data_IF_148360448210
#
_entry.id   IF_148360448210
#
_cell.length_a   1.000
_cell.length_b   1.000
_cell.length_c   1.000
_cell.angle_alpha   90.00
_cell.angle_beta   90.00
_cell.angle_gamma   90.00
#
_symmetry.space_group_name_H-M   'P 1'
#
loop_
_entity.id
_entity.type
_entity.pdbx_description
1 polymer ?
#
# COMPACT_ATOMS: atom_id res chain seq x y z
N UNK A 1 16.14 -9.90 -28.12
CA UNK A 1 15.68 -10.48 -27.11
C UNK A 1 15.99 -10.79 -26.39
N UNK A 2 16.26 -10.04 -24.93
CA UNK A 2 16.44 -10.02 -23.93
C UNK A 2 15.75 -10.71 -22.94
N UNK A 3 16.75 -11.81 -22.66
CA UNK A 3 16.12 -12.94 -21.24
C UNK A 3 16.57 -12.34 -20.21
N UNK A 4 15.77 -11.19 -19.65
CA UNK A 4 15.47 -10.81 -17.89
C UNK A 4 14.99 -12.47 -17.26
N UNK A 5 15.64 -12.56 -16.19
CA UNK A 5 15.07 -14.04 -15.38
C UNK A 5 14.13 -13.04 -14.82
N UNK A 6 13.32 -13.81 -14.85
CA UNK A 6 11.60 -14.28 -13.97
C UNK A 6 12.37 -13.96 -12.45
N UNK A 7 12.03 -12.98 -11.70
CA UNK A 7 12.38 -13.41 -10.42
C UNK A 7 10.73 -14.10 -10.06
N UNK A 8 11.06 -15.04 -9.30
CA UNK A 8 10.10 -16.08 -8.91
C UNK A 8 9.15 -16.03 -7.99
N UNK A 9 8.37 -15.02 -8.09
CA UNK A 9 7.16 -15.08 -6.54
C UNK A 9 7.48 -15.78 -5.45
N UNK A 10 8.02 -15.44 -4.09
CA UNK A 10 8.08 -16.62 -3.17
C UNK A 10 6.71 -16.86 -2.71
N UNK A 11 6.58 -18.42 -3.08
CA UNK A 11 5.74 -19.16 -2.70
C UNK A 11 5.23 -19.07 -1.40
N UNK A 12 3.85 -18.37 -1.11
CA UNK A 12 3.20 -18.79 0.37
C UNK A 12 3.48 -20.42 0.37
N UNK A 13 3.96 -20.63 1.31
CA UNK A 13 3.85 -22.11 1.44
C UNK A 13 3.17 -22.09 2.65
N UNK A 14 2.21 -23.53 2.52
CA UNK A 14 1.05 -23.63 3.68
C UNK A 14 2.05 -24.26 4.23
N UNK A 15 1.97 -24.62 5.76
CA UNK A 15 2.12 -25.25 7.07
C UNK A 15 0.90 -25.45 7.49
N UNK A 16 1.27 -26.97 8.08
CA UNK A 16 0.47 -27.41 9.18
C UNK A 16 0.11 -27.11 10.60
N UNK A 17 -0.59 -27.67 11.25
CA UNK A 17 -1.50 -28.03 12.01
C UNK A 17 -0.75 -27.21 13.64
N UNK A 18 0.03 -26.33 13.71
CA UNK A 18 0.41 -25.11 15.00
C UNK A 18 -0.40 -24.23 15.15
N UNK A 19 -0.71 -23.61 15.95
CA UNK A 19 -1.48 -22.49 16.48
C UNK A 19 -1.15 -21.59 15.60
N UNK A 20 -1.57 -20.27 14.82
CA UNK A 20 -1.30 -19.69 14.35
C UNK A 20 -0.66 -17.97 15.18
N UNK A 21 1.07 -18.60 15.16
CA UNK A 21 2.55 -18.02 15.67
C UNK A 21 2.26 -16.31 15.49
N UNK A 22 2.63 -16.26 13.76
CA UNK A 22 3.34 -15.17 13.12
C UNK A 22 2.69 -14.15 12.71
N UNK A 23 2.66 -12.67 12.67
CA UNK A 23 1.81 -12.03 11.91
C UNK A 23 3.01 -11.18 10.88
N UNK A 24 2.63 -11.91 9.15
CA UNK A 24 3.60 -11.11 8.67
C UNK A 24 2.98 -10.07 7.29
N UNK A 25 3.19 -9.20 7.23
CA UNK A 25 2.85 -8.02 6.19
C UNK A 25 3.27 -8.51 4.85
N UNK A 26 2.46 -8.46 4.27
CA UNK A 26 2.39 -8.26 2.78
C UNK A 26 2.63 -7.13 1.80
N UNK A 27 3.36 -7.02 1.47
CA UNK A 27 3.83 -5.24 0.37
C UNK A 27 4.43 -5.86 -0.46
N UNK A 28 3.87 -4.66 -1.03
CA UNK A 28 3.87 -4.36 -2.70
C UNK A 28 5.20 -5.00 -3.68
N UNK A 29 5.90 -5.16 -4.61
CA UNK A 29 6.79 -4.92 -4.85
C UNK A 29 7.95 -3.99 -4.96
N UNK A 30 7.72 -2.76 -4.77
CA UNK A 30 8.51 -1.61 -4.59
C UNK A 30 8.90 -1.61 -3.30
N UNK A 31 8.52 -2.18 -2.07
CA UNK A 31 9.36 -2.62 -0.99
C UNK A 31 10.27 -3.67 -0.81
N UNK A 32 9.99 -4.91 -1.72
CA UNK A 32 10.55 -5.64 -1.45
C UNK A 32 11.77 -6.28 -2.61
N UNK A 33 11.90 -5.69 -3.89
CA UNK A 33 12.68 -5.67 -5.14
C UNK A 33 13.82 -4.38 -4.73
N UNK A 34 14.87 -4.24 -5.39
CA UNK A 34 15.63 -2.96 -5.48
C UNK A 34 15.28 -1.79 -6.25
N UNK A 35 15.66 -0.49 -5.87
CA UNK A 35 15.07 0.24 -6.33
C UNK A 35 15.39 0.07 -8.18
N UNK A 36 14.37 0.16 -8.97
CA UNK A 36 14.75 0.54 -10.54
C UNK A 36 15.84 1.15 -11.02
N UNK A 37 16.56 1.41 -11.86
CA UNK A 37 17.46 1.81 -12.59
C UNK A 37 17.27 2.60 -14.09
N UNK A 38 17.42 4.11 -14.24
CA UNK A 38 17.37 4.86 -15.28
C UNK A 38 18.57 5.22 -15.93
N UNK A 39 19.08 5.23 -16.88
CA UNK A 39 20.23 5.58 -17.62
C UNK A 39 19.87 7.67 -17.97
N UNK A 40 21.32 7.84 -17.12
CA UNK A 40 21.00 9.42 -17.11
C UNK A 40 22.65 9.87 -18.30
N UNK A 41 22.59 10.89 -18.42
CA UNK A 41 23.75 11.61 -18.96
C UNK A 41 24.19 12.18 -17.75
N UNK A 42 25.60 12.24 -17.50
CA UNK A 42 26.66 12.95 -16.74
C UNK A 42 27.45 13.60 -17.29
N UNK A 43 27.58 14.74 -16.94
CA UNK A 43 28.74 15.75 -17.26
C UNK A 43 29.77 16.46 -16.10
N UNK A 44 31.00 15.94 -16.60
CA UNK A 44 31.87 16.53 -15.29
C UNK A 44 32.28 18.32 -15.64
N UNK A 45 32.27 18.92 -14.33
CA UNK A 45 32.40 20.59 -14.56
C UNK A 45 33.77 20.54 -13.85
N UNK A 46 34.71 21.26 -15.09
CA UNK A 46 36.21 21.66 -15.09
C UNK A 46 36.24 22.53 -13.46
N UNK A 47 35.41 23.51 -13.26
CA UNK A 47 35.85 24.81 -12.04
C UNK A 47 34.27 24.57 -11.59
N UNK A 48 34.15 23.95 -9.96
CA UNK A 48 33.25 24.42 -9.20
C UNK A 48 32.44 25.38 -9.22
N UNK A 49 33.27 26.80 -9.45
CA UNK A 49 32.85 28.21 -9.54
C UNK A 49 31.30 27.81 -10.52
N UNK A 50 31.37 27.37 -11.34
CA UNK A 50 30.74 27.35 -12.64
C UNK A 50 29.42 26.57 -12.19
N UNK A 51 28.91 25.27 -11.38
CA UNK A 51 27.89 25.59 -10.96
C UNK A 51 27.00 26.05 -9.91
N UNK A 52 27.86 26.99 -9.58
CA UNK A 52 26.43 28.08 -9.33
C UNK A 52 25.33 28.96 -10.18
N UNK A 53 25.77 28.74 -11.60
CA UNK A 53 25.39 29.50 -12.79
C UNK A 53 24.67 28.19 -13.66
N UNK A 54 25.19 27.34 -13.74
CA UNK A 54 25.00 26.16 -14.56
C UNK A 54 23.42 25.19 -13.73
N UNK A 55 23.51 25.27 -12.52
CA UNK A 55 22.62 24.22 -12.22
C UNK A 55 21.39 24.50 -12.11
N UNK A 56 21.15 26.10 -11.66
CA UNK A 56 19.90 26.65 -11.84
C UNK A 56 19.17 27.09 -13.49
N UNK A 57 20.26 27.14 -14.21
CA UNK A 57 19.92 27.23 -15.83
C UNK A 57 19.43 26.33 -16.29
N UNK A 58 20.67 24.61 -15.90
CA UNK A 58 19.93 23.23 -16.23
C UNK A 58 18.78 23.15 -15.70
N UNK A 59 18.28 23.82 -14.23
CA UNK A 59 16.69 23.57 -13.46
C UNK A 59 15.36 24.05 -14.67
N UNK A 60 16.26 25.11 -15.53
CA UNK A 60 15.23 25.48 -16.86
C UNK A 60 15.07 24.73 -17.68
N UNK A 61 16.04 24.55 -18.61
CA UNK A 61 16.50 24.27 -19.60
C UNK A 61 16.26 22.70 -20.21
N UNK A 62 16.67 21.80 -19.28
CA UNK A 62 17.12 19.92 -19.37
C UNK A 62 16.55 20.47 -17.32
N UNK A 63 15.06 20.28 -17.03
CA UNK A 63 14.25 19.41 -15.82
C UNK A 63 14.89 18.21 -15.84
N UNK A 64 15.59 17.90 -14.65
CA UNK A 64 15.43 15.88 -14.11
C UNK A 64 14.55 15.24 -14.22
N UNK A 65 12.94 15.74 -14.30
CA UNK A 65 11.22 15.71 -14.18
C UNK A 65 11.40 14.67 -13.05
N UNK A 66 11.02 13.20 -12.99
CA UNK A 66 10.68 12.43 -11.78
C UNK A 66 12.07 12.56 -11.09
N UNK A 67 13.19 12.47 -11.22
CA UNK A 67 14.39 12.56 -10.31
C UNK A 67 14.83 13.45 -9.53
N UNK A 68 14.00 13.84 -9.27
CA UNK A 68 13.92 15.19 -7.66
C UNK A 68 14.49 14.53 -6.84
N UNK A 69 14.79 13.37 -6.43
CA UNK A 69 14.62 12.61 -4.79
C UNK A 69 16.29 12.22 -5.50
N UNK A 70 17.40 12.61 -6.73
CA UNK A 70 18.10 12.44 -6.70
C UNK A 70 19.32 14.31 -6.37
N UNK A 71 19.90 13.96 -6.43
CA UNK A 71 20.93 14.92 -6.02
C UNK A 71 21.69 15.87 -7.63
N UNK A 72 21.40 16.80 -7.93
CA UNK A 72 21.95 17.19 -9.18
C UNK A 72 23.02 17.18 -9.49
N UNK A 73 23.83 17.70 -8.38
CA UNK A 73 25.29 17.35 -8.45
C UNK A 73 26.18 16.26 -7.18
N UNK A 74 26.79 15.93 -7.60
CA UNK A 74 27.76 14.52 -6.96
C UNK A 74 28.73 15.50 -6.30
N UNK A 75 29.44 15.03 -5.35
CA UNK A 75 30.80 15.45 -4.65
C UNK A 75 32.03 15.53 -5.58
N UNK A 76 32.19 14.54 -6.48
CA UNK A 76 33.39 15.02 -7.58
C UNK A 76 33.59 15.79 -8.55
N UNK A 77 31.74 16.48 -8.48
CA UNK A 77 31.67 17.62 -9.80
C UNK A 77 31.26 17.32 -10.95
N UNK A 78 30.94 15.86 -10.72
CA UNK A 78 29.73 15.46 -11.49
C UNK A 78 28.13 16.09 -11.54
N UNK A 79 27.65 16.31 -12.72
CA UNK A 79 26.42 16.68 -12.90
C UNK A 79 25.22 15.91 -13.59
N UNK A 80 24.09 15.79 -13.17
CA UNK A 80 23.22 14.84 -14.03
C UNK A 80 22.45 16.19 -14.73
N UNK A 81 22.60 15.89 -16.27
CA UNK A 81 21.88 16.66 -17.43
C UNK A 81 20.62 16.30 -17.66
N UNK A 82 20.36 14.76 -17.88
CA UNK A 82 18.71 14.54 -18.17
C UNK A 82 19.25 13.47 -18.61
N UNK A 83 17.96 12.01 -18.47
CA UNK A 83 17.55 11.13 -18.65
C UNK A 83 17.88 10.73 -20.06
N UNK A 84 18.59 9.75 -20.72
CA UNK A 84 19.22 9.22 -22.13
C UNK A 84 17.67 9.98 -23.19
N UNK A 85 16.75 9.26 -22.48
CA UNK A 85 15.69 9.59 -23.85
C UNK A 85 15.54 10.44 -23.73
N UNK A 86 15.04 11.75 -22.99
CA UNK A 86 14.79 13.09 -23.01
C UNK A 86 15.64 13.63 -23.11
N UNK A 87 17.17 13.46 -23.10
CA UNK A 87 17.88 14.09 -23.59
C UNK A 87 18.34 14.16 -25.77
N UNK A 88 17.86 12.97 -26.07
CA UNK A 88 17.94 12.58 -27.39
C UNK A 88 16.71 13.37 -27.79
N UNK A 89 15.58 12.92 -27.02
CA UNK A 89 14.66 13.54 -27.92
C UNK A 89 14.55 15.10 -27.94
N UNK A 90 15.36 15.94 -26.96
CA UNK A 90 15.31 17.60 -27.11
C UNK A 90 16.23 17.73 -28.42
N UNK A 91 17.98 17.08 -28.21
CA UNK A 91 18.49 17.54 -29.31
C UNK A 91 18.39 16.01 -30.33
N UNK A 92 17.53 16.46 -31.13
CA UNK A 92 17.48 15.48 -32.50
C UNK A 92 18.75 15.54 -33.20
N UNK A 93 19.07 14.47 -34.11
CA UNK A 93 20.04 14.32 -34.90
C UNK A 93 19.10 15.08 -36.30
N UNK A 94 20.34 16.27 -36.42
CA UNK A 94 20.15 16.94 -38.14
C UNK A 94 20.35 16.00 -39.10
N UNK A 95 18.99 15.91 -39.69
CA UNK A 95 19.25 14.72 -41.35
C UNK A 95 19.63 15.91 -42.46
N UNK A 96 20.70 15.93 -42.25
CA UNK A 96 21.15 16.67 -43.89
C UNK A 96 23.00 16.97 -43.92
N UNK A 97 23.36 16.15 -44.84
CA UNK A 97 24.17 16.05 -45.88
C UNK A 97 25.49 16.39 -45.23
N UNK A 98 26.40 15.49 -45.36
CA UNK A 98 28.30 15.53 -44.93
C UNK A 98 28.88 16.02 -43.96
N UNK A 99 28.48 15.85 -43.18
CA UNK A 99 28.95 16.55 -41.81
C UNK A 99 29.80 15.55 -40.63
N UNK A 100 31.17 15.72 -40.50
CA UNK A 100 32.03 14.30 -40.23
C UNK A 100 31.25 14.03 -38.95
N UNK A 101 31.25 12.64 -38.88
CA UNK A 101 30.64 11.80 -37.40
C UNK A 101 30.93 12.98 -35.92
N UNK A 102 32.33 13.61 -36.10
CA UNK A 102 32.30 14.76 -34.45
C UNK A 102 31.53 15.68 -34.32
N UNK A 103 31.00 15.99 -35.69
CA UNK A 103 29.45 17.10 -35.66
C UNK A 103 28.57 17.02 -34.93
N UNK A 104 28.36 15.93 -34.86
CA UNK A 104 26.80 15.38 -34.78
C UNK A 104 26.68 14.34 -32.97
N UNK A 105 28.28 14.26 -33.03
CA UNK A 105 28.15 13.99 -31.41
C UNK A 105 27.00 14.52 -30.70
N UNK A 106 26.62 13.70 -29.80
CA UNK A 106 25.73 14.36 -28.60
C UNK A 106 25.99 15.77 -27.66
N UNK A 107 27.72 15.81 -27.35
CA UNK A 107 28.58 17.17 -26.76
C UNK A 107 28.58 17.91 -27.94
N UNK A 108 28.44 17.79 -29.29
CA UNK A 108 28.03 19.21 -30.25
C UNK A 108 27.24 19.59 -30.30
N UNK A 109 25.71 18.61 -29.92
CA UNK A 109 24.35 19.00 -30.41
C UNK A 109 23.94 19.32 -29.16
N UNK A 110 24.16 18.97 -27.34
CA UNK A 110 24.56 19.62 -26.42
C UNK A 110 25.16 21.24 -25.79
N UNK A 111 26.10 21.40 -27.23
CA UNK A 111 27.08 22.39 -27.42
C UNK A 111 26.02 23.63 -27.85
N UNK A 112 25.39 23.78 -28.21
CA UNK A 112 24.63 23.94 -29.82
C UNK A 112 23.60 24.84 -28.51
N UNK A 113 22.75 23.65 -28.02
CA UNK A 113 22.01 24.23 -27.53
C UNK A 113 21.72 24.55 -26.23
N UNK A 114 23.06 24.48 -25.43
CA UNK A 114 23.19 25.84 -24.51
C UNK A 114 23.48 26.87 -24.77
N UNK A 115 24.37 27.00 -25.83
CA UNK A 115 24.57 28.27 -26.32
C UNK A 115 22.92 28.94 -26.83
N UNK A 116 22.32 28.18 -27.37
CA UNK A 116 21.20 29.06 -27.63
C UNK A 116 20.17 29.44 -26.45
N UNK A 117 20.26 28.80 -25.40
CA UNK A 117 19.90 29.36 -24.33
C UNK A 117 20.74 30.00 -23.27
N UNK A 118 21.34 30.88 -23.87
CA UNK A 118 22.48 31.73 -23.57
C UNK A 118 23.13 31.68 -22.21
N UNK A 119 23.54 30.10 -22.39
CA UNK A 119 24.60 29.90 -21.33
C UNK A 119 26.35 30.44 -22.17
N UNK A 120 27.21 30.98 -21.07
CA UNK A 120 28.71 30.85 -21.82
C UNK A 120 29.70 29.57 -22.19
N UNK A 121 29.79 30.30 -23.54
CA UNK A 121 30.98 28.96 -24.04
C UNK A 121 32.19 28.59 -23.07
N UNK A 122 32.21 29.40 -22.17
CA UNK A 122 33.79 28.88 -21.23
C UNK A 122 32.96 27.64 -20.16
N UNK A 123 31.56 27.77 -20.05
CA UNK A 123 30.96 26.92 -18.89
C UNK A 123 31.05 25.52 -19.59
N UNK A 124 30.52 25.82 -21.26
CA UNK A 124 29.98 24.81 -22.15
C UNK A 124 31.08 24.35 -22.30
N UNK A 125 32.18 24.26 -22.46
CA UNK A 125 33.78 24.23 -23.25
C UNK A 125 34.00 23.11 -22.21
N UNK A 126 34.29 23.80 -20.66
CA UNK A 126 33.93 23.24 -19.45
C UNK A 126 33.56 22.22 -19.12
N UNK A 127 32.39 21.70 -19.87
CA UNK A 127 31.37 20.59 -19.88
C UNK A 127 31.10 19.45 -20.62
N UNK A 128 31.12 19.97 -22.30
CA UNK A 128 31.11 19.34 -23.76
C UNK A 128 32.54 18.91 -23.63
N UNK A 129 33.63 19.50 -23.52
CA UNK A 129 34.94 19.16 -24.18
C UNK A 129 35.63 18.26 -23.25
N UNK A 130 35.07 17.60 -22.07
CA UNK A 130 35.29 16.54 -21.77
C UNK A 130 33.68 15.36 -22.08
N UNK A 131 34.38 14.07 -22.33
CA UNK A 131 33.70 13.43 -22.86
C UNK A 131 31.83 12.94 -21.76
N UNK A 132 31.20 13.18 -22.19
CA UNK A 132 29.59 12.74 -21.40
C UNK A 132 29.61 10.84 -21.35
N UNK A 133 28.96 11.11 -19.66
CA UNK A 133 28.66 9.97 -19.61
C UNK A 133 27.91 9.19 -19.64
N UNK A 134 27.26 8.10 -19.90
CA UNK A 134 25.63 7.72 -19.06
C UNK A 134 26.25 6.79 -18.07
N UNK A 135 24.99 6.76 -17.59
CA UNK A 135 25.19 5.99 -15.95
C UNK A 135 24.15 5.39 -15.53
N UNK A 136 23.79 4.51 -14.98
CA UNK A 136 22.10 4.09 -14.45
C UNK A 136 22.64 4.51 -13.14
N UNK A 137 20.75 5.45 -12.54
CA UNK A 137 21.05 6.05 -11.74
C UNK A 137 19.44 5.49 -11.02
N UNK A 138 19.12 5.46 -9.67
CA UNK A 138 17.73 5.22 -9.01
C UNK A 138 16.77 5.98 -10.04
N UNK A 139 15.77 5.41 -10.52
CA UNK A 139 14.96 6.08 -11.54
C UNK A 139 13.24 6.37 -10.18
N UNK A 140 13.16 5.56 -9.00
CA UNK A 140 12.22 6.36 -8.22
C UNK A 140 13.42 6.46 -6.57
N UNK A 141 12.77 6.93 -5.68
CA UNK A 141 12.64 7.29 -4.31
C UNK A 141 12.92 5.98 -3.50
N UNK A 142 14.24 5.95 -2.98
CA UNK A 142 14.15 4.24 -2.45
C UNK A 142 13.44 4.41 -0.89
N UNK A 143 12.38 3.16 -0.64
CA UNK A 143 11.13 3.77 0.45
C UNK A 143 11.51 2.92 1.95
N UNK A 144 12.97 2.23 1.38
CA UNK A 144 13.35 1.31 2.93
C UNK A 144 15.06 1.79 3.04
N UNK A 145 15.49 1.58 4.16
CA UNK A 145 17.07 2.10 4.13
C UNK A 145 17.70 0.59 3.33
N UNK A 146 17.65 -0.23 3.32
CA UNK A 146 18.13 -0.98 2.52
C UNK A 146 18.43 -0.89 1.45
N UNK A 147 17.12 -0.05 0.42
CA UNK A 147 17.08 0.42 -0.70
C UNK A 147 18.28 1.44 -0.65
N UNK A 148 17.86 2.31 0.08
CA UNK A 148 18.91 3.54 0.07
C UNK A 148 20.47 3.48 -0.13
N UNK A 149 20.36 2.52 1.09
CA UNK A 149 22.39 2.29 1.07
C UNK A 149 22.43 2.03 -0.49
N UNK A 150 21.79 0.74 -1.37
CA UNK A 150 22.44 0.33 -2.19
C UNK A 150 21.58 1.50 -3.39
N UNK A 151 20.88 2.18 -3.90
CA UNK A 151 20.79 3.06 -4.57
C UNK A 151 21.77 4.49 -4.48
N UNK A 152 22.21 4.65 -3.14
CA UNK A 152 23.34 5.77 -2.57
C UNK A 152 24.58 5.61 -3.33
N UNK A 153 24.72 3.97 -3.14
CA UNK A 153 26.31 4.12 -3.98
C UNK A 153 26.12 3.52 -5.53
N UNK A 154 24.88 4.12 -6.28
CA UNK A 154 25.44 4.38 -7.78
C UNK A 154 25.09 6.00 -8.13
N UNK A 155 24.18 6.64 -7.27
CA UNK A 155 24.16 8.15 -7.01
C UNK A 155 23.43 8.56 -5.82
N UNK A 156 23.70 9.78 -5.28
CA UNK A 156 23.50 10.92 -4.34
C UNK A 156 22.55 10.59 -3.67
N UNK A 157 21.31 9.88 -3.29
CA UNK A 157 19.80 10.23 -3.45
C UNK A 157 19.26 10.82 -1.82
N UNK A 158 18.48 11.62 -1.80
CA UNK A 158 17.39 12.07 -0.49
C UNK A 158 16.62 11.20 -0.12
N UNK A 159 16.77 10.38 1.47
CA UNK A 159 16.33 9.67 2.19
C UNK A 159 15.70 10.21 3.37
N UNK A 160 14.23 9.78 3.34
CA UNK A 160 13.43 9.64 4.54
C UNK A 160 13.09 8.71 5.03
N UNK A 161 14.09 8.37 6.57
CA UNK A 161 13.17 6.54 6.71
C UNK A 161 12.22 7.21 7.03
N UNK A 162 10.89 6.14 6.62
CA UNK A 162 9.76 6.07 7.31
C UNK A 162 9.62 5.02 8.06
N UNK A 163 9.82 5.32 9.64
CA UNK A 163 9.44 4.19 10.74
C UNK A 163 8.31 3.24 10.64
N UNK A 164 6.84 3.44 10.08
CA UNK A 164 5.93 2.65 9.52
C UNK A 164 6.37 1.66 8.75
N UNK A 165 6.89 2.10 7.32
CA UNK A 165 7.36 1.28 6.44
C UNK A 165 8.56 0.17 7.13
N UNK A 166 9.60 0.71 7.39
CA UNK A 166 10.39 -0.28 7.86
C UNK A 166 10.01 -1.76 8.91
N UNK A 167 9.23 -0.56 9.84
CA UNK A 167 8.32 -1.92 10.57
C UNK A 167 7.22 -2.53 10.24
N UNK A 168 6.45 -2.79 8.93
CA UNK A 168 6.51 -3.54 8.00
C UNK A 168 6.81 -4.44 7.45
N UNK A 169 8.34 -3.50 6.88
CA UNK A 169 9.22 -4.53 6.22
C UNK A 169 9.82 -5.97 7.20
N UNK A 170 9.69 -5.19 8.43
CA UNK A 170 10.41 -5.97 9.45
C UNK A 170 9.75 -7.03 10.52
N UNK A 171 8.19 -6.77 9.84
CA UNK A 171 7.12 -7.58 10.59
C UNK A 171 7.10 -7.33 12.07
N UNK A 172 7.70 -5.94 12.28
CA UNK A 172 7.49 -5.20 13.59
C UNK A 172 6.29 -4.01 14.01
N UNK A 173 5.60 -4.82 13.52
CA UNK A 173 4.25 -3.25 13.48
C UNK A 173 3.76 -3.63 14.78
N UNK A 174 3.62 -4.80 15.45
CA UNK A 174 2.59 -5.03 16.68
C UNK A 174 3.09 -5.43 17.20
N UNK A 175 3.29 -4.79 18.45
CA UNK A 175 3.51 -5.17 20.08
C UNK A 175 2.75 -6.50 20.55
N UNK A 176 3.68 -6.67 21.47
CA UNK A 176 3.24 -8.07 21.67
C UNK A 176 1.69 -8.38 22.11
N UNK A 177 1.13 -7.53 23.14
CA UNK A 177 -0.09 -7.14 23.16
C UNK A 177 -1.25 -6.95 22.11
N UNK A 178 -0.73 -6.20 21.37
CA UNK A 178 -1.49 -6.14 19.80
C UNK A 178 -1.52 -7.21 18.99
N UNK A 179 -0.75 -8.17 18.87
CA UNK A 179 -0.26 -8.89 18.40
C UNK A 179 -1.09 -10.24 18.95
N UNK A 180 -0.96 -10.04 20.25
CA UNK A 180 -1.96 -11.44 20.64
C UNK A 180 -3.31 -11.40 20.56
N UNK A 181 -3.95 -9.56 20.60
CA UNK A 181 -5.20 -9.61 19.90
C UNK A 181 -5.60 -9.90 18.60
N UNK A 182 -4.96 -9.99 17.91
CA UNK A 182 -4.61 -10.18 16.23
C UNK A 182 -4.65 -11.75 15.82
N UNK A 183 -3.94 -12.47 17.10
CA UNK A 183 -4.23 -13.81 16.63
C UNK A 183 -5.40 -14.58 17.61
N UNK A 184 -5.80 -13.80 18.82
CA UNK A 184 -7.08 -13.84 18.94
C UNK A 184 -8.40 -14.13 18.16
N UNK A 185 -8.34 -13.12 17.46
CA UNK A 185 -9.69 -12.91 16.38
C UNK A 185 -9.33 -13.65 14.97
N UNK A 186 -7.95 -14.05 14.98
CA UNK A 186 -7.80 -15.08 13.80
C UNK A 186 -8.21 -16.57 14.58
N UNK A 187 -8.06 -16.86 15.13
CA UNK A 187 -8.14 -17.88 16.13
C UNK A 187 -9.93 -18.07 15.92
N UNK A 188 -10.65 -17.26 16.70
CA UNK A 188 -12.11 -16.96 16.45
C UNK A 188 -12.63 -17.27 14.83
N UNK A 189 -12.01 -16.80 14.09
CA UNK A 189 -12.26 -17.14 12.49
C UNK A 189 -12.16 -18.49 12.28
N UNK A 190 -10.53 -19.29 12.77
CA UNK A 190 -10.93 -20.69 12.64
C UNK A 190 -11.92 -21.34 13.50
N UNK A 191 -12.01 -21.05 14.54
CA UNK A 191 -13.03 -21.99 15.05
C UNK A 191 -14.41 -22.15 15.11
N UNK A 192 -14.49 -20.44 14.15
CA UNK A 192 -16.01 -20.71 13.84
C UNK A 192 -16.04 -21.36 12.63
N UNK A 193 -14.83 -21.62 11.26
CA UNK A 193 -14.60 -22.30 10.56
C UNK A 193 -15.09 -23.41 10.71
N UNK A 194 -14.22 -23.73 11.99
CA UNK A 194 -14.40 -25.45 12.04
C UNK A 194 -15.72 -26.18 12.44
N UNK A 195 -16.38 -25.38 13.55
CA UNK A 195 -17.83 -25.59 13.99
C UNK A 195 -18.95 -25.70 12.98
N UNK A 196 -18.55 -24.70 11.72
CA UNK A 196 -19.80 -24.66 10.89
C UNK A 196 -19.00 -25.28 9.44
N UNK A 197 -18.58 -26.43 9.35
CA UNK A 197 -18.60 -27.55 8.00
C UNK A 197 -17.38 -26.77 7.70
N UNK A 198 -16.08 -25.93 8.22
CA UNK A 198 -14.88 -25.51 7.52
C UNK A 198 -15.08 -25.10 6.43
N UNK A 199 -16.52 -24.26 6.48
CA UNK A 199 -16.44 -22.28 5.64
C UNK A 199 -15.49 -21.55 5.93
N UNK A 200 -15.45 -21.05 4.67
CA UNK A 200 -14.60 -19.96 5.36
C UNK A 200 -15.34 -19.16 6.36
N UNK A 201 -14.88 -18.40 7.16
CA UNK A 201 -15.32 -17.30 7.75
C UNK A 201 -14.51 -15.96 7.92
N UNK A 202 -15.01 -14.68 8.35
CA UNK A 202 -14.44 -13.63 8.67
C UNK A 202 -14.99 -12.73 9.74
N UNK A 203 -14.70 -11.81 10.63
CA UNK A 203 -14.77 -11.15 11.58
C UNK A 203 -14.59 -9.55 11.36
N UNK A 204 -14.79 -8.99 11.38
CA UNK A 204 -14.79 -7.43 11.28
C UNK A 204 -14.88 -6.43 12.85
N UNK A 205 -13.82 -6.37 13.02
CA UNK A 205 -13.75 -5.17 14.19
C UNK A 205 -13.19 -3.87 13.97
N UNK A 206 -14.22 -3.13 15.02
CA UNK A 206 -13.33 -1.85 15.18
C UNK A 206 -12.47 -2.10 16.39
N UNK A 207 -11.06 -1.51 15.79
CA UNK A 207 -10.05 -1.38 16.89
C UNK A 207 -10.21 -0.18 18.00
N UNK A 208 -11.42 0.68 18.15
CA UNK A 208 -11.14 1.73 19.17
C UNK A 208 -12.17 1.43 19.87
N UNK A 209 -12.38 2.35 21.08
CA UNK A 209 -13.17 2.06 21.98
C UNK A 209 -13.04 1.09 22.67
N UNK A 210 -12.10 1.53 24.22
CA UNK A 210 -12.27 0.50 25.60
C UNK A 210 -11.73 -0.89 25.00
N UNK A 211 -11.61 -1.44 23.96
CA UNK A 211 -11.14 -2.40 23.66
C UNK A 211 -11.49 -3.48 22.27
N UNK A 212 -10.99 -3.92 21.62
CA UNK A 212 -11.48 -4.09 20.11
C UNK A 212 -12.41 -4.92 20.46
N UNK A 213 -13.10 -4.62 19.18
CA UNK A 213 -15.03 -5.17 19.65
C UNK A 213 -15.14 -5.68 18.26
N UNK A 214 -16.09 -6.59 18.11
CA UNK A 214 -16.15 -7.60 16.89
C UNK A 214 -17.72 -6.78 16.68
N UNK A 215 -17.76 -6.37 15.46
CA UNK A 215 -18.73 -5.14 14.71
C UNK A 215 -19.65 -6.86 13.68
N UNK A 216 -18.98 -7.66 13.38
CA UNK A 216 -19.67 -8.16 12.45
C UNK A 216 -19.27 -9.46 12.42
N UNK A 217 -19.63 -10.69 11.97
CA UNK A 217 -19.43 -11.77 11.74
C UNK A 217 -20.16 -12.42 10.00
N UNK A 218 -19.50 -12.70 9.44
CA UNK A 218 -19.49 -13.18 8.36
C UNK A 218 -18.90 -14.77 7.93
N UNK A 219 -20.40 -15.25 7.32
CA UNK A 219 -19.65 -16.62 6.79
C UNK A 219 -20.38 -17.08 5.07
N UNK A 220 -19.27 -17.68 4.72
CA UNK A 220 -19.43 -17.29 3.38
C UNK A 220 -20.53 -19.05 2.85
N UNK A 221 -21.37 -18.22 1.71
CA UNK A 221 -22.62 -19.52 1.37
C UNK A 221 -22.48 -19.61 -0.08
N UNK A 222 -21.56 -20.14 -0.50
CA UNK A 222 -21.23 -20.10 -2.15
C UNK A 222 -21.94 -21.15 -2.54
N UNK A 223 -22.12 -22.28 -2.04
CA UNK A 223 -23.34 -23.01 -2.30
C UNK A 223 -24.75 -22.16 -2.31
N UNK A 224 -25.16 -21.26 -2.08
CA UNK A 224 -26.56 -20.69 -2.18
C UNK A 224 -26.46 -19.91 -3.48
N UNK A 225 -25.14 -19.16 -3.33
CA UNK A 225 -25.43 -18.16 -4.29
C UNK A 225 -23.65 -17.63 -4.57
N UNK A 226 -23.12 -17.75 -5.99
CA UNK A 226 -21.61 -17.97 -6.41
C UNK A 226 -21.26 -16.25 -6.28
N UNK A 227 -21.75 -14.80 -5.74
CA UNK A 227 -20.93 -14.45 -5.21
C UNK A 227 -21.06 -14.09 -3.42
N UNK A 228 -21.93 -14.71 -2.66
CA UNK A 228 -21.64 -15.01 -1.03
C UNK A 228 -20.59 -15.92 -0.66
N UNK A 229 -19.70 -15.19 -1.07
CA UNK A 229 -17.95 -15.22 -0.32
C UNK A 229 -17.96 -14.53 0.73
N UNK A 230 -17.06 -15.17 1.79
CA UNK A 230 -16.96 -14.68 3.37
C UNK A 230 -17.21 -13.29 3.37
N UNK A 231 -15.64 -12.47 2.74
CA UNK A 231 -16.06 -10.92 2.91
C UNK A 231 -16.89 -10.45 2.01
N UNK A 232 -17.80 -10.50 1.36
CA UNK A 232 -18.83 -9.78 0.90
C UNK A 232 -20.59 -9.96 1.95
N UNK A 233 -20.13 -11.51 2.53
CA UNK A 233 -21.17 -11.66 3.51
C UNK A 233 -21.10 -10.74 4.54
N UNK A 234 -19.61 -10.59 5.09
CA UNK A 234 -19.59 -10.15 6.39
C UNK A 234 -18.85 -8.74 5.42
N UNK A 235 -19.06 -7.91 4.63
CA UNK A 235 -19.45 -6.42 4.48
C UNK A 235 -21.05 -6.24 4.12
N UNK A 236 -21.79 -6.97 3.89
CA UNK A 236 -23.23 -7.08 3.95
C UNK A 236 -23.64 -6.71 5.72
N UNK A 237 -23.01 -7.52 6.32
CA UNK A 237 -23.37 -7.39 7.86
C UNK A 237 -22.76 -6.74 8.57
N UNK A 238 -21.47 -5.84 8.48
CA UNK A 238 -21.04 -4.50 8.63
C UNK A 238 -22.51 -3.45 8.36
N UNK A 239 -22.65 -3.43 7.27
CA UNK A 239 -24.27 -2.96 6.95
C UNK A 239 -25.27 -2.61 7.88
N UNK A 240 -25.49 -4.41 7.43
CA UNK A 240 -27.05 -4.58 8.78
C UNK A 240 -26.33 -3.81 10.18
N UNK A 241 -25.25 -3.69 11.53
CA UNK A 241 -25.11 -3.20 12.30
C UNK A 241 -24.88 -1.54 11.73
N UNK A 242 -25.27 -1.14 10.70
CA UNK A 242 -25.76 0.32 10.99
C UNK A 242 -27.10 0.66 10.10
N UNK A 243 -27.52 -0.57 10.31
CA UNK A 243 -29.07 -0.33 9.74
C UNK A 243 -29.29 -0.04 8.36
N UNK A 244 -27.87 -0.49 7.69
CA UNK A 244 -28.17 -1.32 5.73
C UNK A 244 -28.51 -2.46 5.68
N UNK A 245 -27.37 -3.00 4.58
CA UNK A 245 -27.63 -4.26 4.25
C UNK A 245 -28.58 -4.70 3.01
N UNK A 246 -28.32 -5.80 2.56
CA UNK A 246 -29.43 -5.65 1.54
C UNK A 246 -29.71 -7.35 1.44
N UNK A 247 -28.78 -8.50 1.96
CA UNK A 247 -29.24 -9.90 1.93
C UNK A 247 -29.70 -10.30 3.04
N UNK A 248 -29.54 -9.57 4.76
CA UNK A 248 -30.20 -10.02 5.58
C UNK A 248 -31.13 -8.89 6.06
N UNK A 249 -31.67 -7.93 5.24
CA UNK A 249 -32.63 -7.76 5.36
C UNK A 249 -34.40 -8.89 5.09
N UNK A 250 -34.42 -9.27 6.91
CA UNK A 250 -35.46 -9.46 7.00
C UNK A 250 -36.53 -8.27 6.43
N UNK A 251 -37.63 -8.99 5.69
CA UNK A 251 -38.88 -8.04 5.22
C UNK A 251 -39.87 -8.07 6.40
N UNK A 252 -40.42 -6.69 6.79
CA UNK A 252 -41.07 -6.28 7.73
C UNK A 252 -41.71 -7.96 8.19
N UNK A 253 -41.72 -8.30 9.30
CA UNK A 253 -43.43 -8.90 10.01
C UNK A 253 -42.70 -9.59 11.39
N UNK A 254 -42.03 -9.01 12.24
CA UNK A 254 -42.20 -9.40 13.86
C UNK A 254 -41.67 -8.83 14.11
N UNK A 255 -42.03 -8.41 15.42
CA UNK A 255 -41.72 -7.17 16.54
C UNK A 255 -40.62 -8.90 17.38
N UNK A 256 -39.27 -8.97 16.83
CA UNK A 256 -38.44 -9.55 16.96
C UNK A 256 -37.69 -8.74 17.88
N UNK A 257 -38.41 -8.56 19.15
CA UNK A 257 -37.41 -7.95 20.29
C UNK A 257 -35.83 -6.95 19.66
N UNK A 258 -36.22 -5.57 19.35
CA UNK A 258 -35.10 -4.92 19.39
C UNK A 258 -34.38 -5.21 20.69
N UNK A 259 -33.79 -6.05 20.52
CA UNK A 259 -32.72 -6.93 21.75
C UNK A 259 -31.69 -5.94 21.95
N UNK A 260 -31.77 -5.68 23.45
CA UNK A 260 -31.44 -4.54 24.05
C UNK A 260 -29.83 -4.72 24.15
N UNK A 261 -29.11 -3.57 23.35
CA UNK A 261 -27.86 -2.87 23.15
C UNK A 261 -27.29 -3.14 23.97
N UNK A 262 -26.24 -4.46 24.16
CA UNK A 262 -25.20 -4.82 25.56
C UNK A 262 -24.79 -3.57 25.33
N UNK A 263 -24.81 -2.86 26.56
CA UNK A 263 -24.10 -1.20 26.92
C UNK A 263 -24.12 -0.13 25.87
N UNK A 264 -25.35 -0.46 25.03
CA UNK A 264 -25.53 0.65 24.28
C UNK A 264 -24.79 0.59 22.64
N UNK A 265 -24.22 -0.83 22.52
CA UNK A 265 -24.04 -0.96 21.10
C UNK A 265 -24.89 -1.93 20.72
N UNK A 266 -25.00 -1.50 19.14
CA UNK A 266 -26.15 -2.33 18.72
C UNK A 266 -25.44 -4.00 17.72
N UNK A 267 -26.31 -4.83 17.99
CA UNK A 267 -25.61 -6.80 17.17
C UNK A 267 -25.93 -6.74 16.24
N UNK A 268 -26.66 -6.26 15.23
CA UNK A 268 -27.68 -6.86 13.94
C UNK A 268 -26.47 -7.21 12.98
N UNK A 269 -25.19 -6.96 13.03
CA UNK A 269 -23.98 -7.08 12.59
C UNK A 269 -23.43 -8.71 12.75
N UNK A 270 -24.20 -9.42 13.83
CA UNK A 270 -23.89 -10.86 14.34
C UNK A 270 -24.68 -11.55 14.32
N UNK A 271 -24.87 -12.49 13.83
CA UNK A 271 -26.31 -13.44 13.19
C UNK A 271 -26.60 -14.31 15.47
N UNK A 272 -27.16 -14.40 15.82
CA UNK A 272 -27.46 -15.33 17.58
C UNK A 272 -26.47 -16.22 17.47
N UNK A 273 -26.68 -17.12 16.50
CA UNK A 273 -25.63 -18.14 16.60
C UNK A 273 -24.41 -18.38 16.85
N UNK A 274 -23.53 -17.18 16.11
CA UNK A 274 -21.95 -16.56 16.24
C UNK A 274 -22.31 -16.24 17.73
N UNK A 275 -22.81 -15.39 18.08
CA UNK A 275 -23.08 -14.64 19.28
C UNK A 275 -22.82 -15.63 20.46
N UNK A 276 -23.83 -16.41 20.59
CA UNK A 276 -23.77 -17.77 21.03
C UNK A 276 -22.50 -18.04 21.20
N UNK A 277 -22.02 -18.89 19.81
CA UNK A 277 -20.81 -19.49 19.86
C UNK A 277 -19.21 -18.83 20.60
N UNK A 278 -19.34 -17.34 20.21
CA UNK A 278 -18.19 -16.46 21.04
C UNK A 278 -18.38 -16.41 22.40
N UNK A 279 -19.75 -16.16 22.81
CA UNK A 279 -19.83 -16.37 24.37
C UNK A 279 -19.58 -17.02 25.04
N UNK A 280 -19.88 -18.69 24.47
CA UNK A 280 -19.33 -19.83 25.09
C UNK A 280 -18.23 -20.51 25.26
N UNK A 281 -17.24 -19.40 24.28
CA UNK A 281 -15.92 -20.19 24.37
C UNK A 281 -14.70 -19.55 25.03
N UNK A 282 -15.45 -17.79 24.86
CA UNK A 282 -14.52 -16.47 24.84
C UNK A 282 -14.91 -15.77 25.89
N UNK A 283 -16.51 -15.87 26.32
CA UNK A 283 -16.62 -15.27 27.66
C UNK A 283 -16.87 -13.42 26.98
N UNK A 284 -16.46 -12.73 28.52
CA UNK A 284 -16.75 -11.64 27.98
C UNK A 284 -15.01 -10.82 27.34
N UNK A 285 -14.14 -11.26 27.38
CA UNK A 285 -12.56 -11.29 27.35
C UNK A 285 -13.01 -11.01 25.77
N UNK A 286 -14.15 -10.80 25.22
CA UNK A 286 -14.06 -10.49 23.54
C UNK A 286 -15.42 -9.53 23.41
N UNK A 287 -15.58 -8.28 23.31
CA UNK A 287 -16.25 -7.69 22.78
C UNK A 287 -17.14 -7.28 21.69
N UNK A 288 -18.46 -7.20 21.93
CA UNK A 288 -19.17 -7.51 20.71
C UNK A 288 -19.94 -6.63 20.54
N UNK A 289 -20.99 -6.02 19.13
CA UNK A 289 -21.41 -5.01 18.70
C UNK A 289 -21.12 -3.39 18.25
N UNK A 290 -21.63 -3.35 17.17
CA UNK A 290 -21.25 -1.99 16.46
C UNK A 290 -21.46 -0.80 17.43
N UNK A 291 -20.79 0.20 17.63
CA UNK A 291 -21.29 1.87 17.59
C UNK A 291 -22.71 2.27 16.79
N UNK A 292 -23.53 2.97 17.67
CA UNK A 292 -24.61 2.95 17.07
C UNK A 292 -24.64 4.27 15.93
N UNK A 293 -25.03 4.38 14.74
CA UNK A 293 -25.24 5.72 13.89
C UNK A 293 -25.57 6.88 14.49
N UNK A 294 -24.47 7.55 14.31
CA UNK A 294 -24.96 9.10 14.98
C UNK A 294 -25.90 10.10 13.27
N UNK A 295 -27.18 9.69 13.68
CA UNK A 295 -27.78 10.47 12.96
C UNK A 295 -27.83 11.54 13.56
N UNK A 296 -27.89 12.94 12.89
CA UNK A 296 -27.15 14.22 13.30
C UNK A 296 -27.69 15.07 14.35
N UNK A 297 -28.51 14.42 15.27
CA UNK A 297 -29.12 15.02 16.42
C UNK A 297 -28.56 14.24 17.61
N UNK A 298 -27.30 13.55 17.69
CA UNK A 298 -27.03 13.20 19.14
C UNK A 298 -25.62 14.02 19.34
N UNK A 299 -25.67 14.74 20.39
CA UNK A 299 -24.83 15.71 21.44
C UNK A 299 -23.21 15.46 20.98
N UNK A 300 -22.75 16.44 21.42
CA UNK A 300 -21.36 16.37 21.07
C UNK A 300 -20.91 15.82 22.55
N UNK A 301 -19.96 14.58 22.03
CA UNK A 301 -19.35 13.82 23.32
C UNK A 301 -17.90 14.64 22.85
N UNK A 302 -17.15 15.47 24.19
CA UNK A 302 -15.73 16.15 24.08
C UNK A 302 -14.87 14.88 24.14
N UNK A 303 -14.18 14.67 23.40
CA UNK A 303 -12.89 13.75 23.21
C UNK A 303 -11.83 14.75 23.07
N UNK A 304 -11.34 15.37 23.96
CA UNK A 304 -10.42 16.15 24.21
C UNK A 304 -9.21 15.17 23.69
N UNK A 305 -8.90 15.12 22.09
CA UNK A 305 -7.41 14.36 21.57
C UNK A 305 -7.62 14.08 20.29
N UNK A 306 -8.71 13.58 19.71
CA UNK A 306 -8.73 13.24 18.53
C UNK A 306 -9.81 13.89 17.31
N UNK A 307 -8.29 14.90 16.78
CA UNK A 307 -8.21 15.63 16.36
C UNK A 307 -8.80 15.65 14.46
N UNK A 308 -8.61 14.06 14.26
CA UNK A 308 -8.45 13.43 12.64
C UNK A 308 -8.99 12.07 13.12
N UNK A 309 -10.26 12.05 13.47
CA UNK A 309 -11.16 10.74 13.41
C UNK A 309 -12.47 11.28 12.61
N UNK A 310 -12.33 10.79 11.81
CA UNK A 310 -13.51 10.92 10.94
C UNK A 310 -14.81 9.69 11.30
N UNK A 311 -14.43 9.06 12.00
CA UNK A 311 -15.73 8.31 13.14
C UNK A 311 -15.85 8.58 13.99
N UNK A 312 -14.91 9.34 14.75
CA UNK A 312 -15.77 10.09 16.14
C UNK A 312 -16.37 11.67 15.71
N UNK A 313 -15.80 11.49 14.44
CA UNK A 313 -17.10 13.21 13.85
C UNK A 313 -18.08 12.74 13.23
N UNK A 314 -18.07 11.51 12.35
CA UNK A 314 -19.30 11.28 11.78
C UNK A 314 -19.67 10.09 12.15
N UNK A 315 -19.75 8.98 12.81
CA UNK A 315 -19.71 8.06 13.26
C UNK A 315 -19.68 6.95 12.17
N UNK A 316 -19.98 5.62 12.45
CA UNK A 316 -19.21 4.65 11.62
C UNK A 316 -19.78 4.74 10.04
N UNK A 317 -19.21 4.65 9.14
CA UNK A 317 -19.50 4.57 7.68
C UNK A 317 -18.65 3.43 7.08
N UNK A 318 -19.48 2.12 6.34
CA UNK A 318 -18.51 1.01 6.00
C UNK A 318 -17.80 0.13 6.88
N UNK A 319 -16.94 0.13 6.54
CA UNK A 319 -15.50 -0.58 7.60
C UNK A 319 -14.84 -0.20 7.84
N UNK A 320 -14.79 1.52 7.64
CA UNK A 320 -13.91 2.70 7.40
C UNK A 320 -13.35 2.29 8.87
N UNK A 321 -11.77 2.87 8.87
CA UNK A 321 -11.43 2.23 9.78
C UNK A 321 -11.31 1.05 10.76
N UNK A 322 -11.87 0.03 10.51
CA UNK A 322 -12.31 -1.21 10.30
C UNK A 322 -10.82 -2.14 10.25
N UNK A 323 -10.51 -3.27 10.99
CA UNK A 323 -9.43 -4.28 10.85
C UNK A 323 -11.13 -5.63 10.45
N UNK A 324 -10.68 -6.45 9.64
CA UNK A 324 -11.29 -7.68 8.99
C UNK A 324 -9.92 -8.55 9.33
N UNK A 325 -10.68 -10.06 9.54
CA UNK A 325 -9.74 -11.30 8.99
C UNK A 325 -10.65 -12.27 8.94
N UNK A 326 -9.93 -12.93 8.06
CA UNK A 326 -10.84 -13.64 7.47
C UNK A 326 -9.62 -15.21 6.95
N UNK A 327 -10.40 -16.22 7.35
CA UNK A 327 -9.57 -17.83 7.32
C UNK A 327 -9.42 -18.13 6.13
N UNK A 328 -9.35 -17.25 4.98
CA UNK A 328 -8.98 -17.95 3.82
C UNK A 328 -8.10 -16.29 2.62
N UNK A 329 -7.62 -16.14 1.65
CA UNK A 329 -6.83 -15.13 1.26
C UNK A 329 -8.11 -14.76 0.53
N UNK A 330 -8.66 -13.63 0.38
CA UNK A 330 -10.09 -13.03 -0.99
C UNK A 330 -9.62 -13.42 -1.98
N UNK A 331 -10.11 -13.67 -2.86
CA UNK A 331 -10.19 -13.64 -4.25
C UNK A 331 -10.78 -11.81 -5.06
N UNK A 332 -9.77 -11.67 -6.37
CA UNK A 332 -10.16 -10.39 -6.86
C UNK A 332 -11.47 -9.48 -6.42
N UNK A 333 -12.66 -10.41 -6.67
CA UNK A 333 -14.03 -9.25 -6.36
C UNK A 333 -14.02 -8.93 -5.10
N UNK A 334 -13.31 -10.43 -3.84
CA UNK A 334 -13.90 -9.65 -2.50
C UNK A 334 -12.89 -8.60 -1.96
N UNK A 335 -11.33 -8.63 -2.75
CA UNK A 335 -10.54 -7.64 -2.29
C UNK A 335 -10.33 -6.42 -2.64
N UNK A 336 -11.17 -6.00 -4.17
CA UNK A 336 -12.12 -5.06 -4.57
C UNK A 336 -13.27 -4.47 -3.72
N UNK A 337 -13.94 -5.46 -3.11
CA UNK A 337 -14.75 -4.79 -2.37
C UNK A 337 -14.38 -4.43 -0.96
N UNK A 338 -13.63 -4.89 -0.82
CA UNK A 338 -12.69 -4.54 0.68
C UNK A 338 -12.17 -3.02 0.70
N UNK A 339 -11.63 -2.64 -0.83
CA UNK A 339 -11.20 -1.39 -1.15
C UNK A 339 -12.18 -0.85 -1.43
N UNK A 340 -13.66 -0.66 -1.76
CA UNK A 340 -14.81 0.00 -2.03
C UNK A 340 -15.24 0.27 -0.24
N UNK A 341 -15.44 -0.65 0.50
CA UNK A 341 -15.67 -0.60 1.85
C UNK A 341 -14.61 -0.10 2.80
N UNK A 342 -13.67 0.58 2.39
CA UNK A 342 -12.32 1.43 3.33
C UNK A 342 -12.10 0.83 4.71
N UNK A 343 -11.60 -0.53 4.33
CA UNK A 343 -11.47 -1.31 5.56
C UNK A 343 -9.91 -0.59 5.73
N UNK A 344 -9.42 -1.00 6.66
CA UNK A 344 -8.29 -0.31 7.39
C UNK A 344 -7.02 -1.56 7.12
N UNK A 345 -7.22 -2.59 7.63
CA UNK A 345 -6.46 -3.62 7.88
C UNK A 345 -7.26 -5.22 7.20
N UNK A 346 -6.48 -6.09 6.39
CA UNK A 346 -7.07 -7.28 6.25
C UNK A 346 -5.80 -8.16 6.48
N UNK A 347 -6.30 -9.43 7.97
CA UNK A 347 -5.53 -10.31 8.03
C UNK A 347 -6.06 -11.96 7.56
N UNK A 348 -5.31 -12.70 7.44
CA UNK A 348 -6.17 -13.93 6.60
C UNK A 348 -5.05 -15.29 7.27
N UNK A 349 -5.32 -16.01 7.11
CA UNK A 349 -4.84 -17.19 7.92
C UNK A 349 -3.93 -18.10 6.68
N UNK A 350 -4.90 -18.22 5.83
CA UNK A 350 -4.54 -19.52 4.73
C UNK A 350 -4.77 -18.95 3.03
N UNK A 351 -3.74 -18.69 2.82
CA UNK A 351 -3.43 -17.96 1.10
C UNK A 351 -4.34 -19.09 -0.20
N UNK A 352 -4.43 -18.26 -0.96
CA UNK A 352 -5.61 -18.99 -1.73
C UNK A 352 -5.13 -19.35 -3.02
N UNK A 353 -4.48 -20.44 -3.34
CA UNK A 353 -3.53 -20.37 -4.54
C UNK A 353 -4.23 -20.30 -5.88
N UNK A 354 -4.83 -20.38 -6.64
CA UNK A 354 -5.82 -20.01 -7.45
C UNK A 354 -6.41 -18.80 -7.95
N UNK A 355 -6.58 -18.36 -6.73
CA UNK A 355 -7.95 -17.35 -6.56
C UNK A 355 -7.64 -15.75 -5.70
N UNK A 356 -7.17 -16.38 -5.02
CA UNK A 356 -6.13 -15.09 -3.83
C UNK A 356 -5.49 -13.86 -4.89
N UNK A 357 -6.07 -12.84 -4.23
CA UNK A 357 -5.54 -11.50 -4.63
C UNK A 357 -4.84 -10.67 -3.52
N UNK A 358 -4.43 -10.95 -2.72
CA UNK A 358 -3.65 -10.03 -1.83
C UNK A 358 -2.59 -10.11 -1.48
N UNK A 359 -1.42 -11.38 -2.01
CA UNK A 359 -0.39 -11.87 -2.06
C UNK A 359 -0.09 -13.05 -2.74
N UNK A 360 -0.99 -13.88 -3.35
CA UNK A 360 -1.06 -15.08 -3.99
C UNK A 360 -0.67 -14.62 -5.81
N UNK A 361 -2.02 -14.41 -6.26
CA UNK A 361 -2.14 -13.89 -7.51
C UNK A 361 -1.36 -12.70 -8.11
N UNK A 362 -1.82 -11.96 -7.11
CA UNK A 362 -1.93 -10.41 -7.67
C UNK A 362 -1.64 -9.97 -5.68
N UNK A 363 -1.55 -8.26 -5.65
CA UNK A 363 -0.93 -7.81 -4.61
C UNK A 363 -2.21 -6.51 -4.66
N UNK A 364 -3.62 -6.63 -5.05
CA UNK A 364 -4.33 -5.67 -5.30
C UNK A 364 -4.44 -4.36 -4.29
N UNK A 365 -4.26 -4.15 -2.99
CA UNK A 365 -3.99 -3.83 -2.10
C UNK A 365 -2.86 -2.59 -2.17
N UNK A 366 -1.77 -3.25 -3.03
CA UNK A 366 -0.68 -2.17 -3.57
C UNK A 366 -0.86 -1.58 -4.82
N UNK A 367 -2.11 -1.35 -5.54
CA UNK A 367 -1.83 -0.61 -6.56
C UNK A 367 -2.36 0.70 -6.85
N UNK A 368 -1.55 1.65 -6.80
CA UNK A 368 -1.17 2.47 -6.68
C UNK A 368 -2.27 3.75 -7.47
N UNK A 369 -2.83 3.19 -8.42
CA UNK A 369 -4.21 3.44 -9.12
C UNK A 369 -5.47 3.64 -8.40
N UNK A 370 -5.51 3.53 -7.68
CA UNK A 370 -6.93 2.57 -6.62
C UNK A 370 -6.93 3.73 -5.69
N UNK A 371 -8.12 4.31 -4.84
CA UNK A 371 -8.15 5.47 -4.06
C UNK A 371 -8.21 5.44 -3.52
N UNK A 372 -8.52 3.92 -2.52
CA UNK A 372 -8.32 3.91 -1.14
C UNK A 372 -7.21 2.74 -0.85
N UNK A 373 -6.64 2.47 0.07
CA UNK A 373 -5.47 0.91 0.33
C UNK A 373 -5.87 1.13 1.59
N UNK A 374 -5.46 -0.29 1.97
CA UNK A 374 -5.26 -0.98 3.11
C UNK A 374 -3.82 -1.77 3.35
N UNK A 375 -3.80 -2.14 4.89
CA UNK A 375 -2.65 -2.85 5.35
C UNK A 375 -2.86 -4.31 4.99
N UNK A 376 -2.07 -5.10 4.34
CA UNK A 376 -2.75 -6.45 4.55
C UNK A 376 -1.47 -7.27 5.21
N UNK A 377 -1.73 -8.47 5.87
CA UNK A 377 -1.27 -9.40 6.85
C UNK A 377 -1.72 -10.57 6.75
N UNK A 378 -0.87 -11.54 6.73
CA UNK A 378 -0.82 -13.16 6.83
C UNK A 378 -0.70 -13.38 8.14
N UNK A 379 -1.29 -14.32 9.00
CA UNK A 379 -1.40 -14.97 9.79
C UNK A 379 -0.71 -16.39 10.17
N UNK A 380 0.65 -16.99 10.15
CA UNK A 380 1.01 -18.18 10.05
C UNK A 380 0.82 -18.59 11.09
#
# INVERSE_FOLDING_TARGET
MSTEPETKRPKLMVESGEPPSKIRSILGDEFTQPTPVIEVYIGRVAENRHLSQLVPALARILPIGTLQHLKRVNRDGTIILAPVVQLLEKLPVESAVCEEEQANSIESRLSRFLLSEGIDRTIIDGLCGQQLKVMPVPATQPLLRWQYEAANKLWPCKFHPNRHHEALYADTLFGAQEAAAHRRFMEICLQLSAHYESRPFGVCVHPRSAGSRIVAIGGGSSDRHPIWHCPMVLIDMVAVSQNGGIWHRKQDDVQSDAMPAEDGFQLGGIDPQYRRFVRERYGDTVCLGAEPTRTGTAAEVDVAGAADDNLAKYGPYLCTGYDVYLTHEPCIMCAMALVHSRVRRVFFHRPTPERGALGTLVKLHAVKELNHHYEVFRIV
#
